data_IF_826808988383
#
_entry.id   IF_826808988383
#
_cell.length_a   1.000
_cell.length_b   1.000
_cell.length_c   1.000
_cell.angle_alpha   90.00
_cell.angle_beta   90.00
_cell.angle_gamma   90.00
#
_symmetry.space_group_name_H-M   'P 1'
#
loop_
_entity.id
_entity.type
_entity.pdbx_description
1 polymer ?
#
# COMPACT_ATOMS: atom_id res chain seq x y z
N UNK A 1 -3.56 22.62 -5.21
CA UNK A 1 -4.57 21.86 -4.84
C UNK A 1 -4.87 21.53 -3.60
N UNK A 2 -6.54 22.20 -3.59
CA UNK A 2 -6.68 21.65 -2.32
C UNK A 2 -6.12 20.67 -0.89
N UNK A 3 -5.84 20.54 -0.27
CA UNK A 3 -5.40 19.16 0.63
C UNK A 3 -6.36 18.13 1.03
N UNK A 4 -7.68 18.56 0.96
CA UNK A 4 -8.50 17.97 1.48
C UNK A 4 -8.86 16.80 0.22
N UNK A 5 -9.18 17.50 -1.58
CA UNK A 5 -9.28 17.15 -2.64
C UNK A 5 -8.20 15.53 -2.04
N UNK A 6 -6.63 16.31 -2.67
CA UNK A 6 -5.37 15.18 -2.69
C UNK A 6 -5.82 13.97 -1.87
N UNK A 7 -6.48 14.00 -0.38
CA UNK A 7 -6.80 13.10 0.35
C UNK A 7 -7.42 12.29 -0.10
N UNK A 8 -9.07 12.92 -0.85
CA UNK A 8 -10.14 12.44 -0.74
C UNK A 8 -9.40 11.23 -2.15
N UNK A 9 -9.14 11.56 -3.27
CA UNK A 9 -8.49 10.67 -4.64
C UNK A 9 -7.67 10.10 -3.78
N UNK A 10 -6.95 10.11 -2.73
CA UNK A 10 -5.53 8.67 -2.87
C UNK A 10 -6.41 8.08 -1.59
N UNK A 11 -7.38 8.53 -0.84
CA UNK A 11 -8.31 7.12 -0.20
C UNK A 11 -9.30 6.59 -1.04
N UNK A 12 -9.20 7.21 -2.08
CA UNK A 12 -10.59 6.06 -3.08
C UNK A 12 -10.09 4.88 -4.20
N UNK A 13 -8.41 5.43 -4.71
CA UNK A 13 -7.86 4.82 -5.57
C UNK A 13 -7.37 3.55 -4.81
N UNK A 14 -7.09 4.00 -2.85
CA UNK A 14 -6.51 2.52 -2.07
C UNK A 14 -7.35 2.12 -2.18
N UNK A 15 -8.42 2.88 -1.63
CA UNK A 15 -9.83 2.32 -1.28
C UNK A 15 -10.03 0.39 -1.84
N UNK A 16 -10.46 1.26 -3.26
CA UNK A 16 -11.01 0.60 -4.52
C UNK A 16 -10.16 -0.73 -4.67
N UNK A 17 -8.47 -0.52 -4.61
CA UNK A 17 -7.70 -1.44 -5.03
C UNK A 17 -7.64 -2.40 -4.76
N UNK A 18 -8.23 -3.06 -3.43
CA UNK A 18 -8.40 -4.18 -2.51
C UNK A 18 -9.28 -4.93 -3.30
N UNK A 19 -10.80 -4.44 -3.77
CA UNK A 19 -12.08 -4.93 -3.96
C UNK A 19 -11.28 -5.17 -5.83
N UNK A 20 -10.52 -4.51 -6.17
CA UNK A 20 -10.27 -4.58 -8.05
C UNK A 20 -8.78 -5.97 -7.99
N UNK A 21 -8.12 -5.92 -6.49
CA UNK A 21 -7.18 -7.19 -6.36
C UNK A 21 -8.11 -8.81 -6.08
N UNK A 22 -8.88 -8.38 -5.59
CA UNK A 22 -9.92 -9.54 -5.11
C UNK A 22 -10.66 -10.07 -6.54
N UNK A 23 -11.33 -9.05 -7.44
CA UNK A 23 -12.01 -9.41 -8.69
C UNK A 23 -10.83 -9.71 -9.60
N UNK A 24 -9.11 -10.01 -9.41
CA UNK A 24 -8.33 -10.16 -10.57
C UNK A 24 -8.10 -12.10 -9.65
N UNK A 25 -8.31 -12.28 -8.15
CA UNK A 25 -7.87 -13.73 -7.99
C UNK A 25 -8.58 -14.63 -8.47
N UNK A 26 -7.83 -15.66 -9.38
CA UNK A 26 -8.55 -17.00 -9.62
C UNK A 26 -8.64 -16.92 -11.31
N UNK A 27 -8.08 -16.38 -12.14
CA UNK A 27 -8.20 -16.38 -13.47
C UNK A 27 -6.82 -16.48 -14.22
N UNK A 28 -5.69 -15.89 -13.35
CA UNK A 28 -4.52 -15.75 -13.87
C UNK A 28 -3.62 -16.10 -12.19
N UNK A 29 -2.46 -16.65 -12.91
CA UNK A 29 -1.68 -16.68 -11.24
C UNK A 29 -1.06 -15.21 -10.71
N UNK A 30 -1.38 -15.19 -9.56
CA UNK A 30 -1.08 -14.29 -9.03
C UNK A 30 0.14 -13.31 -9.44
N UNK A 31 1.00 -13.86 -9.03
CA UNK A 31 2.22 -13.09 -9.80
C UNK A 31 2.53 -12.48 -10.88
N UNK A 32 1.96 -13.69 -11.72
CA UNK A 32 1.94 -12.64 -13.65
C UNK A 32 0.92 -11.21 -13.51
N UNK A 33 -0.16 -11.69 -12.58
CA UNK A 33 -1.38 -10.37 -12.47
C UNK A 33 -0.51 -8.94 -11.61
N UNK A 34 0.33 -9.21 -10.65
CA UNK A 34 1.46 -8.49 -9.86
C UNK A 34 2.57 -7.91 -10.93
N UNK A 35 2.84 -8.73 -11.68
CA UNK A 35 3.84 -8.21 -12.63
C UNK A 35 3.67 -7.85 -13.78
N UNK A 36 2.20 -7.56 -14.51
CA UNK A 36 1.46 -6.97 -15.78
C UNK A 36 1.24 -5.44 -14.84
N UNK A 37 0.57 -5.52 -13.72
CA UNK A 37 0.50 -4.00 -13.49
C UNK A 37 1.79 -3.33 -13.09
N UNK A 38 2.88 -3.89 -12.59
CA UNK A 38 4.10 -3.21 -12.08
C UNK A 38 4.60 -2.59 -13.32
N UNK A 39 4.52 -3.44 -14.11
CA UNK A 39 5.19 -3.38 -15.71
C UNK A 39 4.96 -2.36 -16.72
N UNK A 40 3.30 -2.37 -16.26
CA UNK A 40 2.66 -1.04 -16.90
C UNK A 40 3.02 0.05 -16.34
N UNK A 41 3.20 0.25 -14.96
CA UNK A 41 2.88 1.19 -14.18
C UNK A 41 4.78 1.96 -14.28
N UNK A 42 5.15 0.94 -14.26
CA UNK A 42 7.11 0.79 -14.97
C UNK A 42 7.28 1.71 -16.07
N UNK A 43 6.31 0.86 -17.03
CA UNK A 43 6.75 1.19 -18.53
C UNK A 43 5.94 3.18 -18.77
N UNK A 44 4.58 3.23 -18.09
CA UNK A 44 3.97 4.22 -18.46
C UNK A 44 4.78 5.66 -17.52
N UNK A 45 4.99 5.42 -16.52
CA UNK A 45 6.17 6.16 -15.55
C UNK A 45 7.43 6.65 -16.81
N UNK A 46 7.73 5.78 -16.65
CA UNK A 46 9.67 5.80 -18.12
C UNK A 46 9.05 6.52 -19.27
N UNK A 47 8.02 6.56 -19.78
CA UNK A 47 7.16 7.53 -20.59
C UNK A 47 6.85 8.52 -20.94
N UNK A 48 6.72 8.81 -19.51
CA UNK A 48 6.01 10.34 -19.12
C UNK A 48 6.97 10.61 -18.85
N UNK A 49 8.52 10.35 -17.87
CA UNK A 49 9.90 10.63 -17.95
C UNK A 49 10.23 11.03 -19.08
N UNK A 50 10.80 10.33 -20.13
CA UNK A 50 11.07 10.36 -21.23
C UNK A 50 10.12 12.01 -22.21
N UNK A 51 9.16 11.67 -22.25
CA UNK A 51 7.83 12.53 -22.51
C UNK A 51 8.51 14.07 -21.88
N UNK A 52 8.61 14.57 -20.92
CA UNK A 52 9.05 15.22 -19.89
C UNK A 52 10.35 15.88 -20.10
N UNK A 53 11.24 15.12 -20.75
CA UNK A 53 12.84 15.33 -20.71
C UNK A 53 13.66 15.49 -19.50
N UNK A 54 12.84 14.39 -18.18
CA UNK A 54 13.31 14.41 -17.46
C UNK A 54 14.65 13.63 -17.67
N UNK A 55 15.88 13.95 -16.80
CA UNK A 55 17.22 13.22 -16.76
C UNK A 55 16.77 12.27 -15.94
N UNK A 56 16.64 10.78 -16.82
CA UNK A 56 17.08 9.45 -15.67
C UNK A 56 18.31 9.23 -15.38
N UNK A 57 19.23 9.72 -15.35
CA UNK A 57 20.93 9.50 -15.02
C UNK A 57 20.96 9.66 -13.96
N UNK A 58 20.91 8.30 -12.76
CA UNK A 58 20.73 8.17 -11.29
C UNK A 58 22.23 7.76 -11.50
N UNK A 59 22.77 7.51 -10.13
CA UNK A 59 24.08 7.03 -9.51
C UNK A 59 23.51 5.56 -9.14
N UNK A 60 24.85 5.03 -10.03
CA UNK A 60 24.73 3.35 -9.00
C UNK A 60 23.57 3.14 -7.73
N UNK A 61 24.38 3.57 -7.21
CA UNK A 61 23.96 3.76 -5.85
C UNK A 61 22.53 4.15 -5.57
N UNK A 62 22.30 5.10 -6.34
CA UNK A 62 20.49 5.62 -6.04
C UNK A 62 19.57 4.29 -7.31
N UNK A 63 20.11 3.58 -8.13
CA UNK A 63 19.85 2.86 -8.95
C UNK A 63 19.32 1.73 -7.92
N UNK A 64 20.30 1.47 -7.45
CA UNK A 64 20.30 0.07 -6.26
C UNK A 64 19.25 0.39 -5.52
N UNK A 65 19.18 1.72 -5.04
CA UNK A 65 17.86 2.02 -3.56
C UNK A 65 16.48 2.00 -4.13
N UNK A 66 16.41 2.40 -5.61
CA UNK A 66 15.41 2.52 -6.07
C UNK A 66 15.13 0.73 -6.76
N UNK A 67 15.68 -0.03 -6.88
CA UNK A 67 15.81 -1.49 -7.14
C UNK A 67 15.18 -2.34 -6.14
N UNK A 68 15.97 -1.83 -5.03
CA UNK A 68 15.61 -2.39 -3.51
C UNK A 68 14.52 -1.95 -3.02
N UNK A 69 13.96 -0.73 -3.14
CA UNK A 69 12.68 -0.40 -3.22
C UNK A 69 11.29 -0.68 -3.90
N UNK A 70 11.58 -0.88 -5.52
CA UNK A 70 10.59 -1.60 -6.45
C UNK A 70 10.35 -3.07 -5.58
N UNK A 71 11.66 -4.05 -5.11
CA UNK A 71 11.68 -5.28 -4.89
C UNK A 71 11.00 -5.44 -3.49
N UNK A 72 11.82 -4.47 -2.72
CA UNK A 72 10.77 -4.87 -1.14
C UNK A 72 9.20 -4.06 -1.03
N UNK A 73 9.17 -2.84 -1.70
CA UNK A 73 7.88 -2.03 -1.64
C UNK A 73 6.49 -2.78 -2.54
N UNK A 74 7.08 -3.10 -3.67
CA UNK A 74 6.51 -3.68 -4.68
C UNK A 74 6.09 -5.16 -4.85
N UNK A 75 7.47 -5.95 -5.63
CA UNK A 75 7.19 -6.84 -5.52
C UNK A 75 6.85 -8.03 -4.41
N UNK A 76 7.75 -7.92 -3.31
CA UNK A 76 7.71 -9.10 -2.37
C UNK A 76 6.73 -8.39 -1.34
N UNK A 77 6.39 -7.00 -0.96
CA UNK A 77 5.19 -6.97 -0.57
C UNK A 77 3.58 -7.83 -1.37
N UNK A 78 3.32 -7.34 -2.54
CA UNK A 78 2.83 -7.49 -3.12
C UNK A 78 2.36 -8.71 -3.45
N UNK A 79 3.29 -9.75 -3.91
CA UNK A 79 2.73 -11.69 -4.10
C UNK A 79 2.40 -11.90 -2.46
N UNK A 80 3.39 -11.38 -1.52
CA UNK A 80 2.79 -11.82 0.10
C UNK A 80 1.14 -11.66 -0.14
N UNK A 81 0.97 -10.18 -0.12
CA UNK A 81 -0.37 -10.08 -0.27
C UNK A 81 -1.58 -10.67 -1.02
N UNK A 82 -1.04 -10.79 -2.43
CA UNK A 82 -2.01 -11.70 -3.03
C UNK A 82 -1.86 -12.99 -2.63
N UNK A 83 -1.09 -13.47 -2.32
CA UNK A 83 -1.24 -15.12 -1.54
C UNK A 83 -2.42 -14.96 -0.41
N UNK A 84 -2.14 -13.92 0.01
CA UNK A 84 -2.88 -13.97 1.69
C UNK A 84 -4.11 -13.60 1.14
N UNK A 85 -4.54 -13.03 0.13
CA UNK A 85 -5.90 -12.46 -0.49
C UNK A 85 -6.56 -13.98 -1.30
N UNK A 86 -5.92 -14.99 -1.59
CA UNK A 86 -6.19 -15.92 -2.13
C UNK A 86 -6.54 -17.01 -0.84
N UNK A 87 -6.39 -16.25 0.33
CA UNK A 87 -7.20 -17.32 1.98
C UNK A 87 -7.93 -16.28 3.00
N UNK A 88 -7.29 -15.23 2.26
CA UNK A 88 -8.99 -14.18 3.24
C UNK A 88 -9.67 -13.26 2.50
N UNK A 89 -10.70 -13.17 2.90
CA UNK A 89 -11.82 -12.11 2.27
C UNK A 89 -10.94 -10.75 2.04
N UNK A 90 -11.52 -10.13 1.31
CA UNK A 90 -10.88 -8.58 1.11
C UNK A 90 -10.72 -8.11 1.75
N UNK A 91 -12.04 -8.06 2.48
CA UNK A 91 -12.53 -7.31 4.18
C UNK A 91 -11.74 -7.11 5.43
N UNK A 92 -10.99 -8.73 5.67
CA UNK A 92 -9.91 -8.88 6.36
C UNK A 92 -8.75 -8.74 5.75
N UNK A 93 -8.37 -8.40 4.53
CA UNK A 93 -7.19 -7.80 4.39
C UNK A 93 -6.72 -6.56 4.52
N UNK A 94 -7.98 -5.38 4.67
CA UNK A 94 -8.67 -4.50 4.57
C UNK A 94 -7.86 -4.23 6.11
N UNK A 95 -8.54 -4.79 7.10
CA UNK A 95 -8.37 -4.57 8.54
C UNK A 95 -7.09 -4.78 8.63
N UNK A 96 -6.20 -5.96 8.11
CA UNK A 96 -5.01 -6.24 8.62
C UNK A 96 -4.03 -5.18 8.11
N UNK A 97 -4.08 -4.47 7.00
CA UNK A 97 -3.46 -3.64 6.11
C UNK A 97 -3.74 -1.81 6.99
N UNK A 98 -4.88 -1.88 7.69
CA UNK A 98 -5.21 -0.76 8.31
C UNK A 98 -4.37 -1.07 9.56
N UNK A 99 -3.74 -2.06 10.38
CA UNK A 99 -2.99 -2.44 11.26
C UNK A 99 -1.46 -1.67 10.50
N UNK A 100 -1.39 -1.38 9.87
CA UNK A 100 0.12 -0.39 9.66
C UNK A 100 -0.12 0.60 9.88
N UNK A 101 -0.66 1.25 9.90
CA UNK A 101 -0.97 2.66 10.73
C UNK A 101 -0.18 2.78 12.19
N UNK A 102 -0.50 1.93 12.81
CA UNK A 102 0.16 1.19 14.29
C UNK A 102 1.46 0.79 14.17
N UNK A 103 1.75 -0.25 13.39
CA UNK A 103 2.94 -0.41 13.28
C UNK A 103 4.03 0.71 12.86
N UNK A 104 3.67 1.50 11.49
CA UNK A 104 3.97 2.86 11.61
C UNK A 104 4.38 3.71 12.65
N UNK A 105 3.21 3.81 13.55
CA UNK A 105 3.44 4.82 14.37
C UNK A 105 4.69 4.79 15.52
N UNK A 106 4.58 2.82 16.33
CA UNK A 106 5.47 2.59 16.82
C UNK A 106 7.13 2.31 15.99
N UNK A 107 6.90 2.00 14.71
CA UNK A 107 7.92 1.89 14.04
C UNK A 107 8.93 3.45 13.47
N UNK A 108 7.85 4.35 13.61
CA UNK A 108 8.56 5.91 13.35
C UNK A 108 9.41 6.37 15.00
N UNK A 109 8.30 5.82 16.10
CA UNK A 109 9.10 5.87 17.53
C UNK A 109 10.28 5.29 17.93
N UNK A 110 10.65 3.73 17.58
CA UNK A 110 11.60 3.35 17.50
C UNK A 110 12.30 3.53 17.00
N UNK A 111 12.13 3.54 15.68
CA UNK A 111 14.00 3.56 14.62
C UNK A 111 14.14 5.40 14.44
N UNK A 112 12.91 6.12 14.74
CA UNK A 112 13.43 7.58 13.87
C UNK A 112 13.12 8.20 15.44
N UNK A 113 13.07 7.91 16.88
CA UNK A 113 12.81 8.34 18.39
C UNK A 113 12.13 9.32 17.71
N UNK A 114 11.17 9.71 16.87
CA UNK A 114 10.16 10.48 16.72
C UNK A 114 9.01 10.72 17.82
N UNK A 115 9.10 11.86 18.89
CA UNK A 115 7.93 11.75 19.62
C UNK A 115 6.56 11.05 19.38
N UNK A 116 5.49 10.25 20.04
CA UNK A 116 4.07 9.85 19.72
C UNK A 116 3.55 11.07 20.63
N UNK A 117 3.23 12.18 19.42
CA UNK A 117 2.27 13.19 19.82
C UNK A 117 0.27 12.52 20.03
N UNK A 118 -0.04 12.93 21.47
CA UNK A 118 -0.65 12.13 21.82
C UNK A 118 -2.44 12.63 20.47
N UNK A 119 -2.14 13.50 20.26
CA UNK A 119 -2.88 13.61 18.69
C UNK A 119 -2.88 12.64 17.34
N UNK A 120 -1.96 11.83 17.22
CA UNK A 120 -1.74 11.09 16.38
C UNK A 120 -2.36 9.52 17.20
N UNK A 121 -1.90 9.22 18.61
CA UNK A 121 -2.21 8.02 19.54
C UNK A 121 -3.97 8.54 19.39
N UNK A 122 -4.69 9.44 19.96
CA UNK A 122 -5.84 9.33 19.74
C UNK A 122 -6.43 9.02 18.54
N UNK A 123 -5.88 9.62 17.43
CA UNK A 123 -6.43 9.53 16.03
C UNK A 123 -6.12 8.27 15.64
N UNK A 124 -5.19 7.41 15.47
CA UNK A 124 -5.28 6.07 15.89
C UNK A 124 -6.06 4.75 16.43
N UNK A 125 -6.33 5.36 17.44
CA UNK A 125 -7.19 4.51 18.40
C UNK A 125 -8.58 5.17 18.08
N UNK A 126 -9.10 6.05 17.59
CA UNK A 126 -10.76 5.86 16.81
C UNK A 126 -10.34 5.01 15.37
N UNK A 127 -9.56 5.40 14.61
CA UNK A 127 -9.02 4.50 13.60
C UNK A 127 -9.85 3.40 14.01
N UNK A 128 -8.93 2.97 14.62
CA UNK A 128 -8.62 1.23 15.64
C UNK A 128 -10.44 0.83 15.53
N UNK A 129 -10.73 1.76 16.66
CA UNK A 129 -12.15 1.25 17.23
C UNK A 129 -13.15 0.77 16.05
N UNK A 130 -12.71 2.30 15.23
CA UNK A 130 -13.65 2.50 13.48
C UNK A 130 -13.71 0.71 12.74
N UNK A 131 -12.73 0.21 12.20
CA UNK A 131 -11.83 -0.61 12.01
C UNK A 131 -12.99 -2.06 12.71
N UNK A 132 -12.33 -2.01 13.61
CA UNK A 132 -12.74 -3.18 14.74
C UNK A 132 -14.40 -3.75 14.83
N UNK A 133 -15.12 -1.82 14.69
CA UNK A 133 -16.90 -1.83 14.66
C UNK A 133 -16.52 -2.88 13.13
N UNK A 134 -16.20 -1.74 11.95
CA UNK A 134 -16.68 -2.21 10.75
C UNK A 134 -16.58 -3.55 10.34
N UNK A 135 -15.62 -4.16 11.01
CA UNK A 135 -15.09 -5.94 10.35
C UNK A 135 -15.60 -6.91 11.87
N UNK A 136 -16.58 -6.12 12.92
CA UNK A 136 -16.61 -6.84 13.96
C UNK A 136 -17.88 -8.42 13.27
N UNK A 137 -18.57 -8.32 12.34
CA UNK A 137 -19.87 -9.22 11.53
C UNK A 137 -18.13 -10.48 11.34
N UNK A 138 -17.41 -10.09 10.28
CA UNK A 138 -16.48 -11.09 10.02
C UNK A 138 -15.99 -11.32 10.87
N UNK A 139 -15.40 -10.79 12.09
CA UNK A 139 -14.45 -11.08 12.99
C UNK A 139 -15.17 -12.23 14.28
N UNK A 140 -16.99 -12.64 14.18
CA UNK A 140 -18.13 -13.11 14.67
C UNK A 140 -18.42 -14.61 14.10
N UNK A 141 -18.06 -14.49 13.43
CA UNK A 141 -18.29 -15.48 12.45
C UNK A 141 -18.26 -15.63 10.60
#
# INVERSE_FOLDING_TARGET
MPGPLLYAVTVLIWGTTWYGIALQVGTVPETVSVAYRFAIAGGLLLAWCLARGRRLAFGWRDQIFVALQGLCLFCVNYVVFYIAASYLTSGLLAVVFSTIVVMNMFGAALIFGTPMRRRVVAGAGIGLTGMALLFWPELRG
#
